data_IF_348294653065
#
_entry.id   IF_348294653065
#
_cell.length_a   1.000
_cell.length_b   1.000
_cell.length_c   1.000
_cell.angle_alpha   90.00
_cell.angle_beta   90.00
_cell.angle_gamma   90.00
#
_symmetry.space_group_name_H-M   'P 1'
#
loop_
_entity.id
_entity.type
_entity.pdbx_description
1 polymer ?
#
# COMPACT_ATOMS: atom_id res chain seq x y z
N UNK A 1 -11.75 23.39 8.16
CA UNK A 1 -10.80 23.46 8.10
C UNK A 1 -10.45 22.62 7.41
N UNK A 2 -10.17 22.41 6.64
CA UNK A 2 -9.55 21.10 5.88
C UNK A 2 -8.38 21.12 5.65
N UNK A 3 -7.87 20.24 6.19
CA UNK A 3 -6.89 19.93 6.33
C UNK A 3 -6.30 18.47 6.08
N UNK A 4 -7.39 17.45 5.50
CA UNK A 4 -7.46 16.20 5.08
C UNK A 4 -6.63 16.25 4.45
N UNK A 5 -5.96 17.08 3.62
CA UNK A 5 -5.10 16.51 2.49
C UNK A 5 -3.62 15.88 3.03
N UNK A 6 -3.05 16.30 4.31
CA UNK A 6 -1.82 15.87 4.81
C UNK A 6 -2.00 15.17 5.75
N UNK A 7 -1.79 13.81 5.57
CA UNK A 7 -1.93 12.34 6.88
C UNK A 7 -0.94 12.99 7.70
N UNK A 8 -1.50 12.59 8.56
CA UNK A 8 -0.44 12.53 9.77
C UNK A 8 0.41 11.17 10.02
N UNK A 9 0.00 10.12 9.17
CA UNK A 9 0.34 8.28 9.57
C UNK A 9 0.81 8.41 7.84
N UNK A 10 1.87 7.85 7.48
CA UNK A 10 2.20 6.97 6.44
C UNK A 10 2.37 5.26 6.54
N UNK A 11 1.79 4.85 6.12
CA UNK A 11 1.97 3.24 6.07
C UNK A 11 2.55 2.46 4.79
N UNK A 12 4.19 2.17 4.95
CA UNK A 12 4.17 1.84 3.68
C UNK A 12 4.69 0.49 3.87
N UNK A 13 4.34 -0.46 2.87
CA UNK A 13 4.74 -1.72 2.85
C UNK A 13 5.48 -2.01 1.73
N UNK A 14 6.07 -3.60 2.01
CA UNK A 14 6.64 -4.03 0.58
C UNK A 14 6.15 -5.07 0.08
N UNK A 15 5.40 -5.43 -1.17
CA UNK A 15 5.22 -6.43 -1.36
C UNK A 15 6.27 -6.90 -2.21
N UNK A 16 6.23 -8.45 -2.81
CA UNK A 16 6.87 -8.95 -3.83
C UNK A 16 6.53 -10.36 -3.72
N UNK A 17 5.61 -11.21 -4.70
CA UNK A 17 4.18 -12.16 -4.87
C UNK A 17 3.92 -12.72 -3.14
N UNK A 18 3.74 -11.50 -3.14
CA UNK A 18 2.78 -11.78 -1.37
C UNK A 18 1.48 -11.10 -1.64
N UNK A 19 0.58 -11.21 -2.48
CA UNK A 19 -0.53 -10.15 -3.21
C UNK A 19 -1.69 -10.67 -2.17
N UNK A 20 -1.94 -11.65 -1.30
CA UNK A 20 -2.78 -12.42 -0.08
C UNK A 20 -2.16 -11.37 0.99
N UNK A 21 -0.98 -11.16 1.28
CA UNK A 21 -0.55 -11.14 2.41
C UNK A 21 -0.81 -9.37 2.21
N UNK A 22 -0.23 -8.91 1.22
CA UNK A 22 -0.50 -7.33 1.39
C UNK A 22 -1.97 -7.30 1.47
N UNK A 23 -2.74 -7.82 0.78
CA UNK A 23 -4.47 -7.47 1.10
C UNK A 23 -4.97 -7.41 2.37
N UNK A 24 -4.36 -8.46 3.28
CA UNK A 24 -4.51 -8.80 4.18
C UNK A 24 -4.56 -7.25 5.13
N UNK A 25 -3.18 -7.07 5.01
CA UNK A 25 -2.66 -6.01 5.49
C UNK A 25 -3.29 -4.89 5.29
N UNK A 26 -3.71 -4.30 4.23
CA UNK A 26 -4.77 -3.07 3.91
C UNK A 26 -6.29 -3.56 4.55
N UNK A 27 -6.48 -4.40 4.79
CA UNK A 27 -7.85 -4.56 5.37
C UNK A 27 -7.61 -4.43 6.92
N UNK A 28 -6.89 -4.99 7.24
CA UNK A 28 -6.43 -4.52 8.59
C UNK A 28 -6.31 -3.18 9.48
N UNK A 29 -5.23 -2.31 8.40
CA UNK A 29 -5.26 -0.99 8.77
C UNK A 29 -6.67 -0.49 8.62
N UNK A 30 -7.50 -0.78 7.46
CA UNK A 30 -8.77 0.09 7.31
C UNK A 30 -9.66 -0.10 8.47
N UNK A 31 -9.43 -1.09 8.92
CA UNK A 31 -9.99 -1.88 9.96
C UNK A 31 -10.13 -1.46 11.56
N UNK A 32 -8.70 -0.89 11.68
CA UNK A 32 -8.27 -0.55 12.98
C UNK A 32 -7.69 0.94 13.04
N UNK A 33 -8.32 1.70 11.89
CA UNK A 33 -7.06 3.18 11.59
C UNK A 33 -8.42 4.03 11.64
N UNK A 34 -8.67 4.72 12.80
CA UNK A 34 -10.01 5.34 12.38
C UNK A 34 -10.12 6.71 13.26
N UNK A 35 -9.02 7.37 14.50
CA UNK A 35 -9.05 8.17 14.66
C UNK A 35 -8.29 9.53 13.85
N UNK A 36 -7.15 8.90 13.22
CA UNK A 36 -6.11 9.77 12.14
C UNK A 36 -6.23 9.78 10.88
N UNK A 37 -6.33 10.64 10.26
CA UNK A 37 -5.80 10.43 9.01
C UNK A 37 -4.85 9.83 8.29
N UNK A 38 -4.56 8.98 7.98
CA UNK A 38 -3.55 8.26 7.06
C UNK A 38 -3.53 7.70 5.88
N UNK A 39 -2.38 7.36 5.14
CA UNK A 39 -2.17 7.25 3.83
C UNK A 39 -1.63 5.70 3.75
N UNK A 40 -1.79 4.68 2.76
CA UNK A 40 -1.41 3.59 2.48
C UNK A 40 -0.40 3.81 1.40
N UNK A 41 0.68 3.43 1.38
CA UNK A 41 1.39 3.13 0.56
C UNK A 41 2.00 2.01 -0.07
N UNK A 42 1.58 1.01 -1.21
CA UNK A 42 2.41 -0.28 -1.32
C UNK A 42 3.58 -0.44 -2.37
N UNK A 43 4.78 -0.69 -2.29
CA UNK A 43 6.01 -0.95 -3.06
C UNK A 43 5.98 -1.85 -3.83
N UNK A 44 5.35 -2.67 -4.64
CA UNK A 44 5.72 -3.97 -5.02
C UNK A 44 7.24 -3.81 -5.70
N UNK A 45 7.90 -4.53 -5.63
CA UNK A 45 9.30 -4.90 -5.75
C UNK A 45 9.74 -5.74 -6.45
N UNK A 46 9.15 -5.65 -7.91
CA UNK A 46 9.16 -6.35 -9.15
C UNK A 46 8.33 -8.15 -8.84
N UNK A 47 7.38 -8.26 -8.35
CA UNK A 47 6.61 -8.93 -8.31
C UNK A 47 5.92 -9.61 -9.43
N UNK A 48 6.41 -11.09 -9.61
CA UNK A 48 5.90 -12.00 -10.94
C UNK A 48 4.93 -11.81 -11.64
N UNK A 49 3.78 -11.01 -11.28
CA UNK A 49 2.49 -10.97 -11.57
C UNK A 49 2.48 -8.86 -11.21
N UNK A 50 2.03 -8.52 -11.64
CA UNK A 50 1.67 -6.80 -11.64
C UNK A 50 0.76 -6.78 -9.71
N UNK A 51 1.18 -6.98 -8.84
CA UNK A 51 0.71 -6.94 -7.78
C UNK A 51 0.19 -4.90 -7.73
N UNK A 52 0.88 -4.25 -8.26
CA UNK A 52 0.57 -3.10 -7.67
C UNK A 52 -0.65 -2.33 -8.25
N UNK A 53 -0.40 -3.27 -9.75
CA UNK A 53 -2.07 -3.42 -10.72
C UNK A 53 -3.37 -3.79 -9.70
N UNK A 54 -3.01 -4.68 -9.10
CA UNK A 54 -3.99 -5.27 -8.54
C UNK A 54 -4.55 -4.81 -7.11
N UNK A 55 -3.61 -4.20 -7.48
CA UNK A 55 -4.56 -3.48 -5.34
C UNK A 55 -4.68 -2.31 -5.77
N UNK A 56 -3.83 -1.45 -7.14
CA UNK A 56 -4.52 -0.36 -7.08
C UNK A 56 -5.90 -0.03 -7.30
N UNK A 57 -6.73 -1.37 -8.59
CA UNK A 57 -8.46 -1.27 -8.92
C UNK A 57 -8.88 -2.17 -7.50
N UNK A 58 -8.17 -2.63 -6.57
CA UNK A 58 -8.91 -3.13 -5.90
C UNK A 58 -9.05 -2.47 -4.33
N UNK A 59 -8.02 -1.35 -4.48
CA UNK A 59 -7.65 -0.23 -3.52
C UNK A 59 -7.64 1.00 -3.67
N UNK A 60 -8.53 1.84 -4.40
CA UNK A 60 -7.92 3.11 -5.14
C UNK A 60 -7.58 4.13 -4.31
N UNK A 61 -7.56 4.01 -2.83
CA UNK A 61 -7.62 5.00 -2.12
C UNK A 61 -5.68 4.97 -1.88
N UNK A 62 -5.05 3.36 -1.95
CA UNK A 62 -3.92 3.23 -1.52
C UNK A 62 -3.01 3.50 -3.07
N UNK A 63 -2.03 4.14 -2.86
CA UNK A 63 -0.65 4.61 -3.65
C UNK A 63 -0.12 3.62 -3.76
N UNK A 64 0.18 3.71 -5.28
CA UNK A 64 1.49 2.20 -5.63
C UNK A 64 2.43 2.72 -6.53
N UNK A 65 2.65 1.84 -6.16
CA UNK A 65 4.79 2.02 -6.97
C UNK A 65 4.81 0.66 -7.54
N UNK A 66 5.98 0.58 -8.54
CA UNK A 66 5.87 -0.51 -9.08
C UNK A 66 7.42 -0.60 -9.44
N UNK A 67 8.63 -1.37 -8.35
CA UNK A 67 9.77 -1.23 -9.29
C UNK A 67 9.90 -2.41 -10.32
N UNK A 68 10.46 -1.83 -11.25
CA UNK A 68 10.77 -3.00 -12.41
C UNK A 68 11.94 -3.96 -12.01
N UNK A 69 12.54 -3.90 -11.36
CA UNK A 69 13.45 -5.11 -10.82
C UNK A 69 13.49 -5.07 -8.86
N UNK A 70 14.06 -6.10 -8.92
CA UNK A 70 14.13 -6.33 -7.14
C UNK A 70 15.00 -5.69 -6.64
N UNK A 71 14.29 -4.68 -5.72
CA UNK A 71 15.39 -3.67 -4.81
C UNK A 71 15.78 -4.69 -3.29
N UNK A 72 17.01 -4.54 -3.10
CA UNK A 72 17.07 -4.93 -1.94
C UNK A 72 17.00 -3.85 -1.12
N UNK A 73 15.87 -4.65 0.47
CA UNK A 73 15.65 -3.57 1.16
C UNK A 73 15.99 -4.31 2.23
N UNK A 74 17.13 -4.51 2.62
CA UNK A 74 17.80 -5.19 3.90
C UNK A 74 18.80 -4.37 5.08
#
# INVERSE_FOLDING_TARGET
MDIKETPVISFITICYNGLADTCALIDSLQAAVHSVSYEIIVVDNASRQNEAAVISRRYPFVKTIRSKRNLRFS
#
